data_IF_939880752732
#
_entry.id   IF_939880752732
#
_cell.length_a   1.000
_cell.length_b   1.000
_cell.length_c   1.000
_cell.angle_alpha   90.00
_cell.angle_beta   90.00
_cell.angle_gamma   90.00
#
_symmetry.space_group_name_H-M   'P 1'
#
loop_
_entity.id
_entity.type
_entity.pdbx_description
1 polymer ?
#
# COMPACT_ATOMS: atom_id res chain seq x y z
N UNK A 1 14.29 1.83 -5.24
CA UNK A 1 14.15 1.62 -6.90
C UNK A 1 13.01 3.07 -7.45
N UNK A 2 12.42 3.07 -8.79
CA UNK A 2 11.90 4.30 -8.87
C UNK A 2 10.22 3.66 -9.16
N UNK A 3 9.66 4.86 -9.01
CA UNK A 3 8.06 3.98 -9.31
C UNK A 3 7.73 3.44 -10.89
N UNK A 4 8.63 4.12 -12.18
CA UNK A 4 8.83 3.36 -13.31
C UNK A 4 8.85 2.05 -13.00
N UNK A 5 9.89 1.29 -12.45
CA UNK A 5 9.83 0.08 -11.91
C UNK A 5 8.55 -0.69 -11.43
N UNK A 6 7.35 -0.12 -10.84
CA UNK A 6 6.22 -0.31 -10.56
C UNK A 6 5.39 -0.45 -11.70
N UNK A 7 5.21 0.33 -12.01
CA UNK A 7 4.63 0.70 -13.78
C UNK A 7 4.96 -0.17 -14.61
N UNK A 8 6.04 -0.92 -14.73
CA UNK A 8 6.72 -1.80 -15.80
C UNK A 8 6.00 -3.41 -15.02
N UNK A 9 5.96 -3.84 -13.74
CA UNK A 9 5.53 -4.72 -13.15
C UNK A 9 3.78 -4.60 -13.40
N UNK A 10 3.34 -3.62 -13.67
CA UNK A 10 1.89 -3.61 -13.43
C UNK A 10 1.80 -3.60 -15.19
N UNK A 11 2.45 -3.61 -16.12
CA UNK A 11 2.46 -4.15 -17.60
C UNK A 11 2.89 -5.49 -17.76
N UNK A 12 3.69 -6.25 -16.95
CA UNK A 12 3.65 -7.43 -16.88
C UNK A 12 2.93 -8.66 -16.55
N UNK A 13 2.41 -7.70 -15.01
CA UNK A 13 1.18 -8.73 -14.42
C UNK A 13 0.11 -8.32 -15.02
N UNK A 14 -0.25 -7.74 -15.86
CA UNK A 14 -1.65 -7.40 -16.74
C UNK A 14 -2.50 -6.41 -15.55
N UNK A 15 -2.29 -5.79 -14.70
CA UNK A 15 -3.31 -5.37 -13.58
C UNK A 15 -2.74 -4.58 -12.24
N UNK A 16 -3.06 -3.94 -12.30
CA UNK A 16 -2.63 -2.48 -11.09
C UNK A 16 -3.46 -2.92 -9.75
N UNK A 17 -3.45 -4.16 -9.44
CA UNK A 17 -3.85 -4.24 -7.81
C UNK A 17 -2.72 -4.92 -7.33
N UNK A 18 -2.08 -4.34 -5.99
CA UNK A 18 -1.42 -4.50 -4.88
C UNK A 18 -2.14 -5.57 -3.86
N UNK A 19 -1.44 -6.62 -2.96
CA UNK A 19 -1.82 -7.27 -1.97
C UNK A 19 -1.49 -6.09 -0.96
N UNK A 20 -2.08 -5.57 -0.03
CA UNK A 20 -2.68 -5.26 1.23
C UNK A 20 -1.61 -5.94 2.38
N UNK A 21 -1.21 -5.67 3.48
CA UNK A 21 -0.85 -6.74 4.48
C UNK A 21 -0.67 -5.42 5.58
N UNK A 22 -1.85 -6.02 6.56
CA UNK A 22 -2.01 -5.20 7.58
C UNK A 22 -2.96 -6.51 8.37
N UNK A 23 -1.56 -6.62 9.65
CA UNK A 23 -1.85 -7.96 9.88
C UNK A 23 -2.77 -7.92 11.30
N UNK A 24 -3.79 -8.58 11.86
CA UNK A 24 -4.48 -9.00 12.62
C UNK A 24 -4.84 -10.22 13.27
N UNK A 25 -4.31 -10.33 14.66
CA UNK A 25 -4.00 -11.31 15.46
C UNK A 25 -5.15 -12.53 15.80
N UNK A 26 -6.58 -11.26 15.37
CA UNK A 26 -7.55 -11.81 15.83
C UNK A 26 -8.78 -12.24 14.37
N UNK A 27 -8.54 -11.89 13.46
CA UNK A 27 -8.64 -12.25 12.21
C UNK A 27 -8.00 -13.35 11.60
N UNK A 28 -6.67 -13.70 12.17
CA UNK A 28 -6.36 -14.99 11.90
C UNK A 28 -6.73 -16.50 11.99
N UNK A 29 -6.52 -17.19 11.21
CA UNK A 29 -7.60 -18.27 11.95
C UNK A 29 -6.95 -19.00 12.54
N UNK A 30 -7.73 -19.52 13.90
CA UNK A 30 -7.66 -19.87 15.20
C UNK A 30 -6.27 -20.94 14.96
N UNK A 31 -6.48 -21.80 13.98
CA UNK A 31 -5.83 -22.78 14.38
C UNK A 31 -4.49 -22.50 13.51
N UNK A 32 -4.12 -21.56 12.92
CA UNK A 32 -2.95 -21.05 12.82
C UNK A 32 -1.75 -20.43 14.03
N UNK A 33 -3.03 -19.77 15.03
CA UNK A 33 -2.69 -19.41 16.49
C UNK A 33 -1.98 -19.87 17.09
N UNK A 34 -3.14 -20.85 17.62
CA UNK A 34 -3.22 -22.43 18.35
C UNK A 34 -1.81 -23.07 17.91
N UNK A 35 -1.72 -23.39 16.60
CA UNK A 35 -0.40 -23.93 16.14
C UNK A 35 1.35 -23.51 16.88
N UNK A 36 1.20 -22.48 16.39
CA UNK A 36 2.19 -21.72 17.37
C UNK A 36 2.59 -21.78 18.58
N UNK A 37 1.15 -21.37 19.35
CA UNK A 37 1.17 -21.42 20.91
C UNK A 37 1.19 -22.71 21.32
N UNK A 38 1.12 -24.31 20.58
CA UNK A 38 1.48 -25.42 20.94
C UNK A 38 3.38 -25.51 20.64
N UNK A 39 3.88 -24.86 19.96
CA UNK A 39 4.96 -25.28 19.73
C UNK A 39 6.05 -23.64 21.08
N UNK A 40 5.55 -23.26 20.69
CA UNK A 40 6.40 -21.96 21.62
C UNK A 40 5.53 -21.37 22.83
N UNK A 41 4.84 -21.97 23.20
CA UNK A 41 3.89 -21.48 24.76
C UNK A 41 3.08 -20.03 24.29
N UNK A 42 2.23 -19.29 24.76
CA UNK A 42 1.50 -18.44 24.92
C UNK A 42 2.36 -17.27 24.62
N UNK A 43 2.27 -16.38 23.70
CA UNK A 43 2.86 -14.97 24.26
C UNK A 43 3.57 -14.57 22.52
N UNK A 44 4.37 -13.49 22.60
CA UNK A 44 4.91 -12.95 21.42
C UNK A 44 5.39 -13.47 20.45
N UNK A 45 6.35 -14.81 20.67
CA UNK A 45 7.32 -15.50 19.79
C UNK A 45 5.91 -16.23 19.06
N UNK A 46 4.82 -16.77 19.45
CA UNK A 46 3.99 -17.80 18.76
C UNK A 46 3.59 -16.64 17.83
N UNK A 47 2.80 -15.35 18.76
CA UNK A 47 1.75 -14.38 18.18
C UNK A 47 2.95 -13.84 16.56
N UNK A 48 4.32 -13.71 16.66
CA UNK A 48 5.19 -13.79 15.48
C UNK A 48 5.25 -14.70 14.34
N UNK A 49 5.33 -15.50 15.14
CA UNK A 49 5.31 -16.81 13.99
C UNK A 49 3.95 -17.43 13.22
N UNK A 50 2.94 -17.25 14.03
CA UNK A 50 2.00 -17.06 13.48
C UNK A 50 1.52 -15.92 12.16
N UNK A 51 2.02 -14.61 12.51
CA UNK A 51 1.68 -13.94 11.75
C UNK A 51 3.07 -13.67 10.44
N UNK A 52 4.20 -14.03 10.72
CA UNK A 52 4.65 -14.30 9.62
C UNK A 52 4.73 -15.68 9.03
N UNK A 53 4.32 -16.78 9.48
CA UNK A 53 4.05 -18.04 8.77
C UNK A 53 2.61 -17.30 7.63
N UNK A 54 1.58 -16.60 8.25
CA UNK A 54 0.29 -16.38 6.84
C UNK A 54 0.83 -15.63 6.15
N UNK A 55 1.80 -14.19 6.60
CA UNK A 55 2.00 -13.08 5.66
C UNK A 55 2.75 -13.82 4.72
N UNK A 56 3.66 -14.83 4.83
CA UNK A 56 4.47 -15.66 3.36
C UNK A 56 3.75 -16.34 2.80
N UNK A 57 2.75 -17.21 3.17
CA UNK A 57 1.60 -18.01 2.66
C UNK A 57 0.82 -16.70 1.33
N UNK A 58 0.56 -15.76 1.68
CA UNK A 58 -0.29 -14.93 1.10
C UNK A 58 0.52 -13.95 0.23
N UNK A 59 1.73 -13.78 0.65
CA UNK A 59 3.48 -13.55 -0.57
C UNK A 59 3.53 -14.28 -1.92
N UNK A 60 3.81 -15.63 -1.26
CA UNK A 60 3.56 -16.99 -2.11
C UNK A 60 2.25 -16.77 -3.20
N UNK A 61 1.15 -17.05 -2.41
CA UNK A 61 -0.09 -16.35 -3.31
C UNK A 61 0.04 -15.66 -4.08
N UNK A 62 0.58 -13.81 -4.17
CA UNK A 62 0.66 -12.74 -4.77
C UNK A 62 1.51 -12.82 -5.73
N UNK A 63 2.61 -13.47 -5.30
CA UNK A 63 3.95 -13.31 -6.37
C UNK A 63 3.65 -13.63 -7.95
N UNK A 64 2.81 -14.67 -8.13
CA UNK A 64 2.93 -14.85 -9.84
C UNK A 64 1.66 -13.78 -9.92
N UNK A 65 0.74 -13.44 -9.65
CA UNK A 65 -0.20 -12.86 -9.53
C UNK A 65 -0.51 -11.16 -10.08
N UNK A 66 0.54 -10.48 -8.68
CA UNK A 66 0.10 -8.67 -8.63
C UNK A 66 1.88 -8.33 -8.43
N UNK A 67 1.75 -7.01 -9.18
CA UNK A 67 3.25 -6.64 -9.62
C UNK A 67 3.58 -6.10 -7.90
N UNK A 68 2.78 -5.95 -6.95
CA UNK A 68 3.21 -5.20 -6.01
C UNK A 68 2.65 -5.97 -4.19
N UNK A 69 3.16 -5.34 -3.19
CA UNK A 69 2.95 -5.82 -1.90
C UNK A 69 2.67 -4.56 -1.20
N UNK A 70 1.84 -3.89 -0.19
CA UNK A 70 1.81 -2.97 0.50
C UNK A 70 1.73 -3.44 1.65
N UNK A 71 2.71 -3.11 2.51
CA UNK A 71 2.94 -3.75 3.94
C UNK A 71 2.84 -2.34 5.09
N UNK A 72 1.85 -2.53 5.98
CA UNK A 72 0.89 -1.12 6.72
C UNK A 72 1.88 -1.22 8.06
N UNK A 73 3.31 -0.79 7.72
CA UNK A 73 4.38 -0.81 9.00
C UNK A 73 3.77 -0.81 10.49
N UNK A 74 3.19 0.28 10.70
CA UNK A 74 2.40 0.34 12.26
C UNK A 74 1.93 -0.45 12.71
N UNK A 75 0.93 -1.71 12.02
CA UNK A 75 0.38 -3.06 12.25
C UNK A 75 1.17 -3.90 12.95
N UNK A 76 2.54 -3.57 12.21
CA UNK A 76 3.56 -4.42 12.49
C UNK A 76 4.14 -4.26 13.97
N UNK A 77 4.47 -2.86 14.36
CA UNK A 77 5.21 -2.22 15.04
C UNK A 77 4.25 -2.17 16.35
N UNK A 78 3.34 -2.29 16.18
CA UNK A 78 2.23 -2.93 17.15
C UNK A 78 2.70 -3.90 18.43
N UNK A 79 2.63 -4.99 17.63
CA UNK A 79 3.54 -6.29 18.18
C UNK A 79 4.98 -6.21 18.72
N UNK A 80 5.52 -4.68 18.96
CA UNK A 80 6.66 -4.89 19.41
C UNK A 80 7.96 -5.07 18.83
N UNK A 81 9.34 -5.45 19.07
CA UNK A 81 10.53 -5.84 18.66
C UNK A 81 9.65 -7.19 17.77
N UNK A 82 9.43 -8.01 18.15
CA UNK A 82 8.83 -9.09 17.69
C UNK A 82 8.18 -8.55 15.95
N UNK A 83 7.04 -8.14 16.19
CA UNK A 83 6.50 -7.34 14.85
C UNK A 83 7.25 -6.64 13.99
N UNK A 84 8.56 -5.60 14.17
CA UNK A 84 9.60 -5.55 13.95
C UNK A 84 10.55 -6.22 13.23
N UNK A 85 10.36 -7.58 13.74
CA UNK A 85 11.33 -8.29 13.01
C UNK A 85 10.34 -9.38 11.84
N UNK A 86 9.09 -9.59 12.24
CA UNK A 86 7.99 -9.85 11.08
C UNK A 86 8.15 -9.40 10.00
N UNK A 87 7.84 -7.75 9.89
CA UNK A 87 7.89 -6.68 8.93
C UNK A 87 9.20 -7.16 7.98
N UNK A 88 10.22 -6.66 8.83
CA UNK A 88 11.49 -6.85 7.62
C UNK A 88 11.78 -8.28 7.06
N UNK A 89 11.70 -9.66 7.64
CA UNK A 89 11.58 -10.65 7.10
C UNK A 89 10.59 -11.21 5.82
N UNK A 90 9.42 -10.12 5.75
CA UNK A 90 8.01 -10.30 5.01
C UNK A 90 8.90 -9.35 3.77
N UNK A 91 9.74 -8.11 4.23
CA UNK A 91 9.58 -6.93 2.97
C UNK A 91 11.08 -8.05 2.34
N UNK A 92 11.77 -8.84 3.22
CA UNK A 92 12.98 -9.68 2.21
C UNK A 92 12.01 -10.72 1.63
N UNK A 93 11.30 -11.55 2.23
CA UNK A 93 10.47 -12.66 1.37
C UNK A 93 9.68 -11.68 0.23
N UNK A 94 9.32 -10.96 0.30
CA UNK A 94 8.79 -9.94 -0.73
C UNK A 94 9.40 -9.89 -2.04
N UNK A 95 10.43 -9.38 -1.96
CA UNK A 95 11.76 -8.82 -2.85
C UNK A 95 11.79 -10.94 -3.17
N UNK A 96 12.22 -11.52 -2.33
CA UNK A 96 12.75 -13.08 -3.11
C UNK A 96 12.01 -13.42 -4.06
N UNK A 97 10.58 -13.25 -4.14
CA UNK A 97 9.50 -13.52 -4.79
C UNK A 97 8.65 -12.50 -6.02
N UNK A 98 10.39 -11.44 -6.15
CA UNK A 98 9.88 -10.41 -7.51
C UNK A 98 9.05 -9.23 -7.13
N UNK A 99 7.70 -9.39 -6.19
CA UNK A 99 7.27 -8.42 -5.66
C UNK A 99 7.94 -6.91 -5.65
N UNK A 100 7.05 -5.73 -5.74
CA UNK A 100 7.70 -4.38 -5.41
C UNK A 100 6.79 -4.17 -3.84
N UNK A 101 7.91 -3.75 -3.34
CA UNK A 101 7.40 -3.79 -1.98
C UNK A 101 6.92 -2.19 -1.61
N UNK A 102 5.87 -1.44 -1.33
CA UNK A 102 5.56 -0.27 -0.36
C UNK A 102 5.19 -0.74 0.99
N UNK A 103 6.59 0.39 1.56
CA UNK A 103 6.08 0.56 3.20
C UNK A 103 5.19 1.63 3.73
N UNK A 104 4.27 1.31 4.09
CA UNK A 104 2.19 2.19 4.54
C UNK A 104 3.50 2.73 6.03
N UNK A 105 3.95 3.35 5.91
CA UNK A 105 3.88 4.47 7.57
C UNK A 105 3.74 5.66 7.93
N UNK A 106 3.34 6.42 7.07
CA UNK A 106 2.85 8.10 7.00
C UNK A 106 4.51 8.53 7.74
N UNK A 107 5.69 8.23 7.24
CA UNK A 107 6.68 8.82 7.88
C UNK A 107 6.81 10.49 7.81
N UNK A 108 7.71 11.14 8.53
CA UNK A 108 8.03 12.26 9.00
C UNK A 108 9.23 12.69 8.14
N UNK A 109 9.98 11.37 8.79
CA UNK A 109 11.68 11.59 8.39
C UNK A 109 11.80 9.57 7.60
N UNK A 110 11.73 9.95 6.06
CA UNK A 110 11.84 8.50 5.26
C UNK A 110 12.75 7.74 5.69
N UNK A 111 13.88 8.90 5.47
CA UNK A 111 15.22 7.81 5.65
C UNK A 111 15.39 7.48 7.00
N UNK A 112 15.05 7.39 7.82
CA UNK A 112 15.12 6.34 8.89
C UNK A 112 14.68 5.20 8.65
N UNK A 113 13.47 4.84 7.75
CA UNK A 113 13.31 3.30 7.32
C UNK A 113 14.05 3.06 5.75
N UNK A 114 14.57 3.36 5.63
CA UNK A 114 15.79 2.76 4.55
C UNK A 114 16.38 1.64 5.01
N UNK A 115 16.78 1.42 6.84
CA UNK A 115 17.28 -0.20 6.57
C UNK A 115 15.93 -1.36 6.79
N UNK A 116 14.73 -1.05 6.53
CA UNK A 116 13.97 -2.52 6.09
C UNK A 116 13.84 -2.53 4.56
N UNK A 117 14.77 -1.61 3.93
CA UNK A 117 15.00 -2.31 2.66
C UNK A 117 13.73 -1.96 1.34
N UNK A 118 12.58 -1.38 1.53
CA UNK A 118 11.19 -1.26 0.81
C UNK A 118 11.64 -0.48 -0.12
N UNK A 119 11.35 -0.58 -1.66
CA UNK A 119 11.20 -0.06 -2.89
C UNK A 119 10.45 1.28 -2.82
N UNK A 120 9.70 1.56 -1.52
CA UNK A 120 8.88 2.82 -1.93
C UNK A 120 8.21 3.01 0.01
N UNK A 121 8.42 4.23 -0.21
CA UNK A 121 7.44 4.49 1.42
C UNK A 121 6.26 5.65 1.60
N UNK A 122 5.78 5.57 2.00
CA UNK A 122 4.37 6.28 2.48
C UNK A 122 4.84 7.20 3.24
N UNK A 123 4.51 8.54 2.90
CA UNK A 123 4.88 10.19 3.65
C UNK A 123 4.15 10.66 4.13
N UNK A 124 4.34 11.57 5.10
CA UNK A 124 3.19 12.76 5.87
C UNK A 124 3.57 14.01 5.07
N UNK A 125 2.79 14.56 4.34
CA UNK A 125 3.36 15.84 3.47
C UNK A 125 2.90 17.13 4.48
N UNK A 126 2.63 16.82 5.71
CA UNK A 126 2.32 17.81 6.68
C UNK A 126 3.82 18.18 7.36
N UNK A 127 4.45 17.28 7.39
CA UNK A 127 5.93 18.13 7.77
C UNK A 127 6.80 19.10 6.44
N UNK A 128 5.64 18.81 5.45
CA UNK A 128 6.28 20.05 4.01
C UNK A 128 7.36 18.96 3.15
N UNK A 129 8.51 19.80 2.20
CA UNK A 129 8.44 18.98 1.59
C UNK A 129 9.98 18.24 2.29
N UNK A 130 10.67 18.08 3.57
CA UNK A 130 11.16 17.68 3.77
C UNK A 130 10.99 15.84 4.11
N UNK A 131 9.74 15.85 3.69
CA UNK A 131 9.11 14.41 3.74
C UNK A 131 9.54 13.73 2.57
N UNK A 132 10.23 14.30 1.54
CA UNK A 132 10.19 13.93 0.14
C UNK A 132 12.05 12.83 -0.25
N UNK A 133 12.48 13.52 1.44
CA UNK A 133 13.37 13.10 0.76
C UNK A 133 14.22 11.95 1.55
N UNK A 134 14.14 10.77 0.75
CA UNK A 134 14.00 9.18 0.92
C UNK A 134 15.22 8.34 0.44
N UNK A 135 15.99 9.15 0.00
CA UNK A 135 17.14 8.48 -0.59
C UNK A 135 17.15 7.96 -1.75
N UNK A 136 17.06 6.49 -1.65
CA UNK A 136 16.70 5.88 -3.31
C UNK A 136 15.19 5.10 -3.43
N UNK A 137 14.60 5.78 -2.10
CA UNK A 137 13.09 4.86 -1.71
C UNK A 137 12.78 5.92 -3.05
N UNK A 138 11.26 5.20 -3.59
CA UNK A 138 10.39 5.95 -4.35
C UNK A 138 9.08 6.23 -2.99
N UNK A 139 8.95 7.67 -3.34
CA UNK A 139 8.03 8.57 -2.28
C UNK A 139 6.73 8.48 -2.47
N UNK A 140 5.59 8.16 -1.51
CA UNK A 140 3.99 8.04 -2.15
C UNK A 140 3.77 9.38 -0.57
N UNK A 141 3.15 10.49 -1.05
CA UNK A 141 2.91 11.00 -0.40
C UNK A 141 1.52 11.01 0.53
N UNK A 142 0.81 11.16 1.44
CA UNK A 142 -0.50 10.95 1.55
C UNK A 142 -1.02 12.51 1.36
N UNK A 143 -2.11 12.61 0.25
CA UNK A 143 -3.02 13.35 -0.09
C UNK A 143 -4.30 13.37 0.36
N UNK A 144 -4.71 12.46 0.45
CA UNK A 144 -6.21 12.10 1.05
C UNK A 144 -6.80 11.16 1.28
N UNK A 145 -6.88 10.80 2.62
CA UNK A 145 -7.11 9.86 3.18
C UNK A 145 -8.85 9.22 3.89
N UNK A 146 -8.95 7.91 3.66
CA UNK A 146 -10.34 7.20 3.44
C UNK A 146 -10.96 7.39 5.09
N UNK A 147 -10.02 7.79 5.85
CA UNK A 147 -10.96 7.76 7.38
C UNK A 147 -12.19 8.50 7.76
N UNK A 148 -13.24 8.35 8.55
CA UNK A 148 -14.45 9.41 8.70
C UNK A 148 -14.02 10.40 9.01
N UNK A 149 -12.94 11.40 9.76
CA UNK A 149 -12.53 12.21 10.02
C UNK A 149 -11.38 13.11 8.85
N UNK A 150 -10.73 12.60 8.29
CA UNK A 150 -9.91 12.70 6.94
C UNK A 150 -10.59 14.82 6.68
N UNK A 151 -11.63 14.36 6.46
CA UNK A 151 -12.12 15.68 5.86
C UNK A 151 -12.16 16.76 6.95
N UNK A 152 -11.94 16.93 8.31
CA UNK A 152 -12.28 18.43 9.05
C UNK A 152 -11.11 18.39 9.02
N UNK A 153 -9.74 18.19 8.34
CA UNK A 153 -8.48 18.97 8.36
C UNK A 153 -8.09 18.79 6.34
N UNK A 154 -8.55 17.87 5.64
CA UNK A 154 -8.36 17.93 4.35
C UNK A 154 -9.03 18.73 3.39
N UNK A 155 -10.53 19.16 4.03
CA UNK A 155 -11.50 19.76 3.20
C UNK A 155 -11.38 21.56 3.83
N UNK A 156 -10.31 21.70 4.46
CA UNK A 156 -9.91 23.44 5.00
C UNK A 156 -9.40 24.01 4.08
N UNK A 157 -9.81 24.80 3.49
CA UNK A 157 -9.90 25.83 2.34
C UNK A 157 -7.56 26.78 2.48
N UNK A 158 -7.36 25.62 1.93
CA UNK A 158 -5.58 26.90 1.64
C UNK A 158 -6.31 27.69 0.37
N UNK A 159 -6.21 28.87 0.13
CA UNK A 159 -6.82 29.74 -0.76
C UNK A 159 -7.92 29.45 -1.79
N UNK A 160 -7.83 29.51 -2.70
CA UNK A 160 -8.90 28.99 -3.60
C UNK A 160 -9.44 27.21 -3.54
N UNK A 161 -8.77 26.24 -2.83
CA UNK A 161 -8.96 25.04 -3.04
C UNK A 161 -8.89 24.29 -1.62
N UNK A 162 -9.21 22.99 -1.56
CA UNK A 162 -9.25 22.10 -0.51
C UNK A 162 -7.97 22.11 -0.15
N UNK A 163 -7.36 22.02 1.20
CA UNK A 163 -5.83 21.45 1.63
C UNK A 163 -5.49 20.29 0.81
N UNK A 164 -6.12 19.40 0.70
CA UNK A 164 -5.77 18.13 -0.02
C UNK A 164 -5.05 18.48 -1.45
N UNK A 165 -5.82 19.34 -2.01
CA UNK A 165 -5.43 19.61 -3.65
C UNK A 165 -4.16 20.42 -3.93
N UNK A 166 -4.27 21.16 -2.37
CA UNK A 166 -2.69 22.16 -2.21
C UNK A 166 -1.57 21.50 -1.72
N UNK A 167 -1.82 20.21 -1.35
CA UNK A 167 -0.80 19.29 -0.66
C UNK A 167 -0.19 18.48 -2.12
N UNK A 168 -1.75 17.75 -2.78
CA UNK A 168 -0.88 17.35 -4.19
C UNK A 168 -0.12 17.84 -5.17
N UNK A 169 -0.56 19.26 -5.02
CA UNK A 169 0.71 19.75 -6.17
C UNK A 169 1.60 19.95 -5.78
N UNK A 170 1.89 20.56 -4.62
CA UNK A 170 3.29 20.54 -3.63
C UNK A 170 3.71 19.16 -4.12
N UNK A 171 3.27 18.50 -3.32
CA UNK A 171 4.15 16.92 -3.58
C UNK A 171 4.78 16.53 -4.85
N UNK A 172 3.69 16.67 -6.19
CA UNK A 172 3.69 16.35 -7.64
C UNK A 172 4.82 16.99 -8.19
N UNK A 173 5.40 18.61 -7.77
CA UNK A 173 6.48 19.40 -7.81
C UNK A 173 7.37 18.92 -7.44
N UNK A 174 7.61 18.42 -6.07
CA UNK A 174 8.62 17.48 -5.62
C UNK A 174 9.29 16.43 -6.62
N UNK A 175 8.04 15.90 -7.21
CA UNK A 175 8.35 14.11 -7.96
C UNK A 175 7.47 13.10 -6.90
N UNK A 176 6.92 13.35 -6.18
CA UNK A 176 6.13 12.64 -5.21
C UNK A 176 5.38 11.65 -6.14
N UNK A 177 5.02 10.85 -5.81
CA UNK A 177 3.77 9.96 -6.25
C UNK A 177 2.21 10.26 -5.02
N UNK A 178 1.13 10.08 -5.20
CA UNK A 178 0.03 10.81 -4.35
C UNK A 178 -0.56 10.09 -3.64
N UNK A 179 -0.97 9.69 -3.06
CA UNK A 179 -1.43 8.49 -1.82
C UNK A 179 -3.50 9.10 -1.98
N UNK A 180 -3.83 8.42 -2.21
CA UNK A 180 -5.29 9.19 -2.34
C UNK A 180 -6.46 7.86 -2.14
N UNK A 181 -6.22 7.70 -0.56
CA UNK A 181 -7.40 6.64 -0.20
C UNK A 181 -8.73 6.97 0.08
N UNK A 182 -9.56 7.46 -1.05
CA UNK A 182 -10.59 8.04 -0.78
C UNK A 182 -11.68 6.95 -1.56
N UNK A 183 -12.34 6.95 -0.74
CA UNK A 183 -13.90 6.18 -1.37
C UNK A 183 -14.87 7.08 -2.40
N UNK A 184 -14.35 8.26 -2.74
CA UNK A 184 -15.11 9.10 -3.44
C UNK A 184 -14.25 9.51 -5.05
N UNK A 185 -14.74 9.06 -5.59
CA UNK A 185 -14.27 9.29 -7.14
C UNK A 185 -14.28 10.48 -7.54
N UNK A 186 -14.70 11.37 -6.95
CA UNK A 186 -14.52 12.65 -7.36
C UNK A 186 -13.24 13.12 -6.79
N UNK A 187 -12.96 12.73 -5.66
CA UNK A 187 -11.39 13.47 -5.32
C UNK A 187 -10.65 12.66 -6.02
N UNK A 188 -10.32 11.49 -6.11
CA UNK A 188 -9.50 11.31 -7.20
C UNK A 188 -9.27 12.32 -8.44
N UNK A 189 -10.94 12.10 -8.98
CA UNK A 189 -10.80 12.67 -10.19
C UNK A 189 -10.12 14.18 -10.41
N UNK A 190 -10.09 15.18 -9.60
CA UNK A 190 -9.70 16.45 -9.08
C UNK A 190 -8.16 16.50 -8.96
N UNK A 191 -7.56 15.11 -8.04
CA UNK A 191 -6.03 14.88 -7.73
C UNK A 191 -5.61 14.73 -8.89
N UNK A 192 -6.15 13.63 -9.96
CA UNK A 192 -5.65 13.54 -11.13
C UNK A 192 -5.66 14.56 -12.21
N UNK A 193 -6.99 15.43 -12.17
CA UNK A 193 -6.94 16.59 -13.12
C UNK A 193 -6.00 17.28 -12.75
N UNK A 194 -5.29 17.89 -11.33
CA UNK A 194 -4.48 18.74 -11.04
C UNK A 194 -3.19 18.14 -11.24
N UNK A 195 -2.84 16.84 -11.05
CA UNK A 195 -1.68 16.45 -10.79
C UNK A 195 -1.93 15.11 -11.72
N UNK A 196 -1.65 15.38 -13.66
CA UNK A 196 -1.94 14.18 -14.74
C UNK A 196 -0.96 13.33 -14.91
N UNK A 197 0.10 13.30 -14.45
CA UNK A 197 1.79 12.76 -14.38
C UNK A 197 1.97 12.18 -13.58
N UNK A 198 1.66 12.18 -12.27
CA UNK A 198 2.22 11.98 -11.00
C UNK A 198 1.43 10.07 -10.85
N UNK A 199 1.64 9.45 -10.28
CA UNK A 199 1.34 8.01 -9.91
C UNK A 199 0.49 7.87 -8.59
N UNK A 200 -0.89 7.39 -8.47
CA UNK A 200 -1.71 7.39 -7.57
C UNK A 200 -1.54 6.17 -6.92
N UNK A 201 -1.37 6.14 -5.67
CA UNK A 201 -1.71 4.47 -4.88
C UNK A 201 -3.02 5.39 -3.79
N UNK A 202 -3.98 3.93 -4.47
CA UNK A 202 -5.43 4.27 -3.89
C UNK A 202 -5.63 3.11 -2.95
N UNK A 203 -5.49 2.92 -1.74
CA UNK A 203 -5.78 1.88 -0.79
C UNK A 203 -7.35 1.69 -0.16
N UNK A 204 -7.40 1.17 -0.29
CA UNK A 204 -9.11 0.48 -0.05
C UNK A 204 -10.49 1.20 -0.98
N UNK A 205 -9.40 1.23 -2.22
CA UNK A 205 -10.35 1.88 -2.87
C UNK A 205 -10.86 0.72 -4.24
N UNK A 206 -11.97 0.27 -4.29
CA UNK A 206 -12.95 -0.75 -5.39
C UNK A 206 -12.38 -0.35 -6.79
N UNK A 207 -12.77 -0.95 -7.50
CA UNK A 207 -12.48 -0.66 -9.33
C UNK A 207 -12.87 0.33 -9.97
N UNK A 208 -14.23 0.21 -9.75
CA UNK A 208 -15.31 1.88 -10.25
C UNK A 208 -14.75 2.27 -9.81
N UNK A 209 -14.70 2.94 -8.52
CA UNK A 209 -14.50 4.40 -7.93
C UNK A 209 -12.82 4.50 -8.27
N UNK A 210 -11.81 3.36 -8.77
CA UNK A 210 -10.16 3.75 -9.17
C UNK A 210 -10.49 4.57 -10.59
N UNK A 211 -11.24 3.97 -11.32
CA UNK A 211 -11.11 4.27 -12.35
C UNK A 211 -10.20 5.67 -13.01
N UNK A 212 -11.17 6.56 -11.96
CA UNK A 212 -10.76 8.11 -12.85
C UNK A 212 -9.20 8.25 -12.35
N UNK A 213 -8.75 7.18 -11.72
CA UNK A 213 -6.93 7.96 -11.02
C UNK A 213 -6.19 7.13 -12.75
N UNK A 214 -6.66 6.44 -13.80
CA UNK A 214 -6.18 5.69 -14.46
C UNK A 214 -6.21 6.85 -15.57
N UNK A 215 -4.55 6.72 -16.21
CA UNK A 215 -4.39 6.97 -17.26
C UNK A 215 -5.06 5.83 -18.50
N UNK A 216 -4.97 6.23 -20.02
CA UNK A 216 -5.28 5.46 -21.18
C UNK A 216 -4.77 4.10 -20.92
N UNK A 217 -3.56 4.15 -20.43
CA UNK A 217 -2.24 2.73 -20.53
C UNK A 217 -2.83 1.96 -19.27
N UNK A 218 -3.62 2.37 -18.00
CA UNK A 218 -3.98 1.65 -17.10
C UNK A 218 -2.48 1.20 -16.37
N UNK A 219 -1.54 2.14 -16.40
CA UNK A 219 -0.43 1.98 -15.22
C UNK A 219 -0.06 3.20 -14.61
N UNK A 220 -0.76 4.59 -14.48
CA UNK A 220 -0.66 5.22 -13.68
C UNK A 220 -0.96 5.12 -12.11
N UNK A 221 -1.79 4.30 -11.98
CA UNK A 221 -2.54 3.94 -10.93
C UNK A 221 -1.84 2.74 -10.49
N UNK A 222 -2.31 2.61 -9.20
CA UNK A 222 -2.59 1.01 -8.35
C UNK A 222 -3.51 1.08 -7.25
N UNK A 223 -4.21 -0.01 -7.28
CA UNK A 223 -5.38 -0.40 -6.04
C UNK A 223 -4.56 -0.84 -4.90
N UNK A 224 -4.73 -0.52 -3.43
CA UNK A 224 -4.52 -1.51 -2.93
C UNK A 224 -5.44 -2.55 -2.04
N UNK A 225 -5.76 -3.88 -2.10
CA UNK A 225 -6.61 -4.47 -0.84
C UNK A 225 -5.74 -5.02 -0.14
N UNK A 226 -6.38 -4.45 0.92
CA UNK A 226 -6.16 -5.03 2.60
C UNK A 226 -7.41 -5.92 2.37
N UNK A 227 -8.02 -6.42 2.06
CA UNK A 227 -9.34 -7.29 2.49
C UNK A 227 -9.13 -8.91 1.83
N UNK A 228 -8.15 -8.95 1.07
CA UNK A 228 -7.66 -9.94 0.31
C UNK A 228 -6.51 -11.53 1.10
N UNK A 229 -6.06 -10.65 2.70
CA UNK A 229 -5.42 -10.82 3.64
C UNK A 229 -6.37 -11.94 4.20
N UNK A 230 -7.26 -11.56 4.31
CA UNK A 230 -8.69 -12.69 5.07
C UNK A 230 -9.23 -13.67 4.64
N UNK A 231 -9.03 -13.54 3.65
CA UNK A 231 -9.65 -14.58 1.89
C UNK A 231 -9.64 -15.72 2.67
N UNK A 232 -10.23 -17.03 2.73
CA UNK A 232 -10.39 -18.28 3.47
C UNK A 232 -9.51 -18.90 2.10
N UNK A 233 -9.36 -18.79 1.15
CA UNK A 233 -8.35 -19.13 -0.05
C UNK A 233 -7.95 -17.78 -0.76
N UNK A 234 -6.68 -17.13 -0.36
CA UNK A 234 -6.22 -16.12 -0.94
C UNK A 234 -5.50 -16.07 -2.52
N UNK A 235 -5.21 -17.41 -2.78
CA UNK A 235 -4.95 -17.30 -4.62
C UNK A 235 -6.00 -17.18 -5.25
N UNK A 236 -7.48 -17.98 -4.83
CA UNK A 236 -8.69 -17.49 -5.50
C UNK A 236 -9.16 -16.56 -5.19
N UNK A 237 -9.35 -15.72 -3.78
CA UNK A 237 -9.58 -14.12 -3.66
C UNK A 237 -8.79 -13.12 -4.80
N UNK A 238 -7.57 -13.42 -4.82
CA UNK A 238 -6.98 -12.58 -5.93
C UNK A 238 -7.31 -12.73 -6.97
N UNK A 239 -7.02 -14.28 -7.80
CA UNK A 239 -7.54 -14.21 -8.94
C UNK A 239 -8.89 -13.87 -9.03
N UNK A 240 -9.55 -13.69 -8.41
CA UNK A 240 -11.30 -12.87 -8.37
C UNK A 240 -11.14 -11.34 -8.44
N UNK A 241 -9.97 -11.15 -7.67
CA UNK A 241 -9.82 -9.33 -7.85
C UNK A 241 -9.34 -9.09 -9.06
N UNK A 242 -8.39 -9.61 -9.54
CA UNK A 242 -7.42 -9.28 -10.70
C UNK A 242 -8.53 -9.55 -11.83
N UNK A 243 -9.34 -10.65 -11.94
CA UNK A 243 -10.88 -10.43 -13.17
C UNK A 243 -11.80 -9.31 -13.06
N UNK A 244 -12.13 -9.04 -11.81
CA UNK A 244 -12.80 -7.88 -11.09
C UNK A 244 -11.99 -6.32 -12.49
N UNK A 245 -11.02 -6.00 -11.48
CA UNK A 245 -10.26 -5.24 -11.88
C UNK A 245 -10.32 -5.10 -13.11
N UNK A 246 -9.94 -5.89 -14.00
CA UNK A 246 -10.18 -5.83 -15.36
C UNK A 246 -11.40 -5.53 -16.31
N UNK A 247 -12.44 -5.26 -15.72
CA UNK A 247 -13.47 -4.77 -15.83
C UNK A 247 -13.51 -3.56 -16.36
N UNK A 248 -12.71 -3.21 -15.09
CA UNK A 248 -12.47 -1.23 -15.05
C UNK A 248 -11.49 -0.66 -15.46
N UNK A 249 -10.23 -1.48 -15.94
CA UNK A 249 -8.81 -0.98 -16.29
C UNK A 249 -8.18 -1.94 -17.22
N UNK A 250 -8.31 -1.69 -18.47
CA UNK A 250 -7.48 -2.14 -19.33
C UNK A 250 -5.97 -1.96 -19.24
N UNK A 251 -4.94 -2.82 -19.57
CA UNK A 251 -3.35 -2.21 -19.06
C UNK A 251 -2.82 -2.86 -20.49
N UNK A 252 -2.14 -1.93 -21.20
CA UNK A 252 -1.32 -2.26 -22.14
C UNK A 252 -0.39 -2.41 -21.67
#
# INVERSE_FOLDING_TARGET
MSVTVLQQRIREKKTPLALGLRPELDKLSPKILKNFTDMFGPGSMAEAEALRYHGTALLDAAAQRLPAVMLHGASYLRYGMMGADVLANLISAAHAKGLYVILGMGAEEPALWQGYGADAITVDPYMGSDCCDAGEQAVFALVRTCNRSGGEVQNLMAGDRPLYLAVAEQMARRGASLVVGSGYSLDIRDVRRLCPKSFLLLPECDGENAVPAFDEYGHGAMTVDFGLQFAPDAAEAIDSAVREMKQWVAVV
#
